data_IF_243334686200
#
_entry.id   IF_243334686200
#
_cell.length_a   1.000
_cell.length_b   1.000
_cell.length_c   1.000
_cell.angle_alpha   90.00
_cell.angle_beta   90.00
_cell.angle_gamma   90.00
#
_symmetry.space_group_name_H-M   'P 1'
#
loop_
_entity.id
_entity.type
_entity.pdbx_description
1 polymer ?
#
# COMPACT_ATOMS: atom_id res chain seq x y z
N UNK A 1 -1.56 -8.43 -4.44
CA UNK A 1 -2.66 -7.66 -4.38
C UNK A 1 -2.36 -6.37 -5.42
N UNK A 2 -3.94 -5.89 -5.50
CA UNK A 2 -4.14 -5.16 -6.54
C UNK A 2 -5.54 -3.92 -5.99
N UNK A 3 -5.33 -3.22 -6.54
CA UNK A 3 -6.20 -1.43 -6.41
C UNK A 3 -7.30 -1.94 -7.55
N UNK A 4 -8.73 -2.21 -7.00
CA UNK A 4 -10.02 -1.96 -7.53
C UNK A 4 -10.68 -0.71 -8.20
N UNK A 5 -9.89 -0.33 -8.70
CA UNK A 5 -10.13 0.91 -9.76
C UNK A 5 -9.74 2.66 -9.03
N UNK A 6 -9.95 3.65 -9.24
CA UNK A 6 -9.73 4.84 -8.75
C UNK A 6 -10.33 5.14 -7.44
N UNK A 7 -9.54 6.16 -6.94
CA UNK A 7 -10.74 7.03 -5.25
C UNK A 7 -11.75 7.73 -6.03
N UNK A 8 -12.33 7.11 -5.09
CA UNK A 8 -14.01 7.54 -5.64
C UNK A 8 -14.89 7.98 -4.81
N UNK A 9 -15.69 9.15 -4.94
CA UNK A 9 -17.07 9.69 -4.21
C UNK A 9 -18.02 10.08 -5.15
N UNK A 10 -19.11 9.14 -5.00
CA UNK A 10 -20.57 8.85 -5.63
C UNK A 10 -21.50 10.72 -5.63
N UNK A 11 -21.11 10.90 -4.78
CA UNK A 11 -21.98 11.97 -3.77
C UNK A 11 -21.60 13.31 -4.13
N UNK A 12 -19.98 13.56 -4.75
CA UNK A 12 -19.72 14.48 -4.64
C UNK A 12 -19.68 15.15 -6.98
N UNK A 13 -19.43 16.42 -7.04
CA UNK A 13 -19.21 16.70 -8.38
C UNK A 13 -18.51 16.06 -9.27
N UNK A 14 -16.73 16.42 -8.25
CA UNK A 14 -15.53 15.41 -9.02
C UNK A 14 -15.58 14.07 -8.26
N UNK A 15 -16.43 13.03 -8.72
CA UNK A 15 -16.65 11.91 -8.57
C UNK A 15 -14.80 11.22 -8.55
N UNK A 16 -14.00 11.31 -9.10
CA UNK A 16 -13.34 10.43 -9.28
C UNK A 16 -11.89 11.53 -9.25
N UNK A 17 -10.74 10.93 -8.02
CA UNK A 17 -9.22 11.49 -8.12
C UNK A 17 -8.51 11.02 -9.56
N UNK A 18 -8.92 11.54 -10.40
CA UNK A 18 -7.93 11.40 -12.24
C UNK A 18 -6.47 11.20 -11.80
N UNK A 19 -5.85 10.10 -11.79
CA UNK A 19 -4.02 10.01 -11.90
C UNK A 19 -3.97 9.51 -10.78
N UNK A 20 -4.73 9.91 -9.22
CA UNK A 20 -4.16 9.14 -7.99
C UNK A 20 -3.28 8.09 -7.75
N UNK A 21 -2.40 8.12 -7.56
CA UNK A 21 -1.33 7.08 -7.27
C UNK A 21 -0.80 6.70 -5.36
N UNK A 22 -1.18 5.31 -5.44
CA UNK A 22 -0.43 5.03 -3.96
C UNK A 22 0.89 4.56 -4.15
N UNK A 23 1.86 4.67 -3.58
CA UNK A 23 3.06 3.87 -3.40
C UNK A 23 3.29 3.63 -2.19
N UNK A 24 4.11 2.03 -2.48
CA UNK A 24 4.30 1.56 -0.91
C UNK A 24 6.31 1.48 -1.14
N UNK A 25 6.48 2.15 -0.06
CA UNK A 25 8.47 1.97 -0.07
C UNK A 25 8.85 1.28 1.30
N UNK A 26 9.83 1.53 1.25
CA UNK A 26 10.69 1.24 2.78
C UNK A 26 10.24 -0.30 3.37
N UNK A 27 10.24 -1.07 2.59
CA UNK A 27 9.33 -2.27 3.33
C UNK A 27 10.80 -3.13 4.54
N UNK A 28 10.17 -3.47 5.65
CA UNK A 28 10.92 -3.98 6.24
C UNK A 28 10.03 -5.99 6.87
N UNK A 29 10.28 -6.95 7.23
CA UNK A 29 10.32 -8.13 7.34
C UNK A 29 10.60 -8.44 8.66
N UNK A 30 9.65 -8.65 9.44
CA UNK A 30 10.50 -9.16 11.58
C UNK A 30 9.18 -10.51 11.20
N UNK A 31 9.80 -11.17 12.36
CA UNK A 31 9.34 -12.65 13.13
C UNK A 31 9.69 -12.69 13.76
N UNK A 32 9.53 -13.96 15.02
CA UNK A 32 10.22 -14.35 15.84
C UNK A 32 10.98 -15.25 15.92
N UNK A 33 10.19 -16.08 14.03
CA UNK A 33 11.67 -17.10 14.08
C UNK A 33 13.52 -16.98 14.16
N UNK A 34 13.87 -17.52 14.64
CA UNK A 34 15.79 -17.66 14.50
C UNK A 34 16.20 -18.09 13.02
N UNK A 35 15.57 -19.66 13.08
CA UNK A 35 16.28 -20.16 12.42
C UNK A 35 16.05 -20.59 11.03
N UNK A 36 14.76 -19.51 10.36
CA UNK A 36 14.48 -19.88 8.90
C UNK A 36 14.71 -18.31 8.13
N UNK A 37 15.19 -18.08 7.36
CA UNK A 37 15.50 -17.46 6.19
C UNK A 37 13.88 -16.82 5.76
N UNK A 38 14.14 -15.41 5.73
CA UNK A 38 13.07 -14.40 5.42
C UNK A 38 12.16 -14.59 4.31
N UNK A 39 11.13 -14.28 4.04
CA UNK A 39 10.46 -14.12 2.79
C UNK A 39 11.11 -13.04 2.24
N UNK A 40 10.86 -12.45 1.33
CA UNK A 40 11.25 -10.90 0.33
C UNK A 40 9.85 -10.35 0.33
N UNK A 41 10.17 -8.80 0.33
CA UNK A 41 9.54 -8.05 0.40
C UNK A 41 9.44 -7.61 -0.97
N UNK A 42 8.40 -7.02 -1.81
CA UNK A 42 8.75 -6.24 -2.55
C UNK A 42 9.69 -4.45 -2.26
N UNK A 43 10.13 -4.10 -2.79
CA UNK A 43 10.91 -2.91 -2.15
C UNK A 43 10.46 -1.67 -2.66
N UNK A 44 9.52 -1.66 -3.96
CA UNK A 44 8.87 -0.56 -4.00
C UNK A 44 7.41 -1.45 -5.12
N UNK A 45 6.48 -0.42 -4.70
CA UNK A 45 4.96 -0.88 -4.58
C UNK A 45 4.27 0.46 -5.39
N UNK A 46 3.77 0.48 -6.70
CA UNK A 46 3.26 1.49 -6.89
C UNK A 46 2.01 0.50 -7.76
N UNK A 47 1.01 1.07 -7.35
CA UNK A 47 -0.46 0.52 -7.36
C UNK A 47 -1.18 1.47 -8.49
N UNK A 48 -1.78 0.37 -9.30
CA UNK A 48 -2.34 0.64 -10.87
C UNK A 48 -3.89 0.52 -10.81
N UNK A 49 -4.48 1.77 -10.87
CA UNK A 49 -6.21 2.01 -10.82
C UNK A 49 -7.10 1.44 -11.63
N UNK A 50 -5.90 0.60 -12.78
CA UNK A 50 -6.39 -0.20 -13.94
C UNK A 50 -6.93 -1.97 -13.11
N UNK A 51 -6.07 -1.72 -12.35
CA UNK A 51 -6.13 -3.28 -11.11
C UNK A 51 -5.22 -4.29 -11.76
N UNK A 52 -3.92 -3.68 -12.17
CA UNK A 52 -2.83 -4.85 -12.22
C UNK A 52 -2.08 -5.32 -11.02
N UNK A 53 -2.14 -6.85 -10.59
CA UNK A 53 -1.41 -7.33 -9.61
C UNK A 53 -0.08 -6.83 -9.45
N UNK A 54 0.29 -7.02 -8.47
CA UNK A 54 1.24 -6.30 -8.03
C UNK A 54 2.13 -7.55 -6.70
N UNK A 55 3.16 -8.29 -6.54
CA UNK A 55 3.43 -9.12 -5.34
C UNK A 55 3.84 -8.05 -4.28
N UNK A 56 3.37 -8.64 -3.50
CA UNK A 56 4.29 -7.29 -2.08
C UNK A 56 5.27 -8.40 -1.03
N UNK A 57 4.60 -9.30 -1.34
CA UNK A 57 5.56 -10.87 -0.26
C UNK A 57 5.89 -11.88 -0.93
N UNK A 58 7.14 -12.75 -0.95
CA UNK A 58 7.01 -13.59 -1.81
C UNK A 58 8.22 -14.67 -0.86
N UNK A 59 7.52 -15.80 -0.79
CA UNK A 59 8.74 -16.82 0.15
C UNK A 59 9.00 -18.14 -0.87
N UNK A 60 10.55 -17.93 -1.32
CA UNK A 60 11.18 -18.28 -2.05
C UNK A 60 11.42 -19.75 -1.30
N UNK A 61 11.39 -21.15 -2.21
CA UNK A 61 11.73 -22.59 -1.51
C UNK A 61 12.59 -22.49 -0.24
N UNK A 62 12.06 -23.09 0.80
CA UNK A 62 13.04 -22.94 2.49
C UNK A 62 13.16 -21.53 3.28
N UNK A 63 12.12 -20.43 2.29
CA UNK A 63 12.27 -19.22 3.32
C UNK A 63 10.90 -19.03 3.63
N UNK A 64 10.80 -18.70 4.82
CA UNK A 64 9.14 -17.71 5.21
C UNK A 64 8.63 -19.10 6.65
N UNK A 65 8.91 -19.79 6.51
CA UNK A 65 8.28 -20.55 7.39
C UNK A 65 7.68 -20.36 8.44
N UNK A 66 6.68 -20.44 9.40
CA UNK A 66 6.50 -19.66 10.76
C UNK A 66 5.45 -18.51 10.28
N UNK A 67 4.89 -17.11 11.40
CA UNK A 67 4.51 -16.07 10.69
C UNK A 67 5.45 -14.90 10.60
N UNK A 68 5.50 -14.28 9.38
CA UNK A 68 6.47 -13.29 9.34
C UNK A 68 4.98 -11.85 9.32
N UNK A 69 6.03 -10.43 9.53
CA UNK A 69 5.09 -9.24 9.15
C UNK A 69 5.72 -8.57 8.75
N UNK A 70 5.01 -7.45 7.57
CA UNK A 70 6.05 -6.60 6.49
C UNK A 70 5.24 -5.77 7.00
N UNK A 71 6.34 -4.87 7.18
CA UNK A 71 6.02 -3.19 7.74
C UNK A 71 6.52 -2.64 6.44
N UNK A 72 5.74 -1.23 6.24
CA UNK A 72 5.95 0.09 5.39
C UNK A 72 6.49 0.53 6.43
N UNK A 73 7.80 1.50 6.58
CA UNK A 73 8.65 2.74 7.12
C UNK A 73 8.14 2.07 8.64
N UNK A 74 8.22 3.68 9.21
CA UNK A 74 7.95 3.35 10.43
C UNK A 74 6.49 4.20 11.27
N UNK A 75 6.13 4.86 12.32
CA UNK A 75 5.15 5.27 12.87
C UNK A 75 6.02 6.58 13.04
N UNK A 76 5.19 7.61 12.71
CA UNK A 76 5.57 8.90 12.85
C UNK A 76 4.59 9.56 13.52
N UNK A 77 4.90 9.94 14.81
CA UNK A 77 3.87 11.10 15.35
C UNK A 77 3.81 12.63 14.65
N UNK A 78 2.75 12.73 14.34
CA UNK A 78 2.31 14.64 13.45
C UNK A 78 1.32 15.46 14.36
N UNK A 79 1.76 16.61 14.00
CA UNK A 79 0.36 17.60 14.43
C UNK A 79 0.11 17.96 12.64
N UNK A 80 -1.49 17.70 12.83
CA UNK A 80 -2.26 17.95 11.48
C UNK A 80 -4.02 18.92 11.69
N UNK A 81 -4.37 19.48 10.36
CA UNK A 81 -5.57 20.17 10.83
C UNK A 81 -6.72 19.42 10.43
N UNK A 82 -7.50 19.54 11.68
CA UNK A 82 -8.98 18.62 10.71
C UNK A 82 -9.63 19.99 9.98
N UNK A 83 -10.79 18.90 9.60
CA UNK A 83 -11.82 19.97 8.60
C UNK A 83 -12.10 21.21 9.59
N UNK A 84 -12.22 21.49 10.67
CA UNK A 84 -12.40 22.40 11.59
C UNK A 84 -11.47 23.44 11.61
N UNK A 85 -10.29 23.14 11.40
CA UNK A 85 -9.20 23.99 11.44
C UNK A 85 -8.04 23.35 12.50
N UNK A 86 -8.91 22.58 12.93
CA UNK A 86 -8.12 22.60 14.77
C UNK A 86 -7.14 21.33 14.73
N UNK A 87 -6.01 22.03 15.05
CA UNK A 87 -4.71 20.73 15.39
C UNK A 87 -5.13 19.52 15.93
N UNK A 88 -4.71 17.97 15.47
CA UNK A 88 -5.08 17.29 15.98
C UNK A 88 -3.80 16.51 16.03
N UNK A 89 -3.43 15.35 16.90
CA UNK A 89 -2.16 14.41 16.61
C UNK A 89 -2.71 13.57 16.21
N UNK A 90 -2.21 12.95 14.80
CA UNK A 90 -2.24 11.87 14.12
C UNK A 90 -0.64 10.73 13.96
N UNK A 91 -1.20 9.64 13.71
CA UNK A 91 0.08 8.89 13.28
C UNK A 91 0.20 8.45 11.98
N UNK A 92 0.98 8.65 11.31
CA UNK A 92 1.40 8.46 9.78
C UNK A 92 2.71 7.34 9.92
N UNK A 93 2.62 7.50 8.44
CA UNK A 93 3.91 6.03 8.05
C UNK A 93 4.06 7.15 6.76
N UNK A 94 5.36 7.62 6.38
CA UNK A 94 5.60 8.04 5.03
C UNK A 94 5.74 7.55 4.21
N UNK A 95 6.47 6.00 4.26
CA UNK A 95 6.60 5.05 3.38
C UNK A 95 5.17 4.24 2.56
N UNK A 96 4.28 4.98 3.00
CA UNK A 96 2.64 4.34 2.01
C UNK A 96 2.48 6.12 1.83
N UNK A 97 2.39 6.40 0.70
CA UNK A 97 1.79 7.77 0.02
C UNK A 97 1.04 7.76 -1.38
N UNK A 98 0.22 8.75 -0.61
CA UNK A 98 -1.08 9.01 -2.18
C UNK A 98 -0.52 10.32 -2.89
N UNK A 99 -0.17 10.14 -4.19
CA UNK A 99 0.00 11.27 -4.59
C UNK A 99 -1.45 11.59 -5.47
N UNK A 100 -1.91 12.67 -5.82
CA UNK A 100 -2.82 13.37 -6.63
C UNK A 100 -1.96 14.62 -7.43
N UNK A 101 -2.22 14.31 -8.60
CA UNK A 101 -1.45 15.32 -9.64
C UNK A 101 -2.47 16.75 -9.36
N UNK A 102 -1.83 17.65 -9.51
CA UNK A 102 -2.04 19.17 -9.31
C UNK A 102 -3.29 19.85 -9.83
N UNK A 103 -3.50 19.33 -11.05
CA UNK A 103 -4.27 19.61 -11.97
C UNK A 103 -5.49 18.40 -12.12
N UNK A 104 -5.52 17.90 -11.07
CA UNK A 104 -6.73 17.04 -10.97
C UNK A 104 -7.89 17.81 -10.36
N UNK A 105 -8.81 17.86 -10.52
CA UNK A 105 -10.20 18.25 -9.86
C UNK A 105 -10.64 17.56 -8.60
N UNK A 106 -10.61 18.16 -7.61
CA UNK A 106 -11.44 17.53 -6.39
C UNK A 106 -11.49 18.47 -5.69
N UNK A 107 -12.71 17.60 -4.74
CA UNK A 107 -13.90 18.31 -3.86
C UNK A 107 -13.24 18.45 -2.30
N UNK A 108 -13.58 18.93 -1.66
CA UNK A 108 -13.25 18.57 0.00
C UNK A 108 -14.08 17.43 0.90
N UNK A 109 -13.80 16.33 0.25
CA UNK A 109 -14.59 15.25 0.79
C UNK A 109 -13.92 13.78 0.57
N UNK A 110 -14.37 13.05 1.03
CA UNK A 110 -13.79 11.70 1.32
C UNK A 110 -13.74 11.08 0.27
N UNK A 111 -12.75 10.79 -0.12
CA UNK A 111 -12.45 9.56 -1.55
C UNK A 111 -11.60 8.38 -1.03
N UNK A 112 -12.23 7.16 -1.44
CA UNK A 112 -11.94 5.80 -1.16
C UNK A 112 -11.90 4.82 -2.58
N UNK A 113 -11.16 3.90 -2.55
CA UNK A 113 -10.94 3.12 -3.01
C UNK A 113 -10.80 1.77 -2.31
N UNK A 114 -10.08 0.44 -2.77
CA UNK A 114 -10.61 -1.07 -2.50
C UNK A 114 -9.07 -1.74 -3.05
N UNK A 115 -8.63 -2.34 -2.00
CA UNK A 115 -7.71 -3.57 -2.58
C UNK A 115 -8.10 -4.77 -2.44
N UNK A 116 -7.69 -5.34 -3.18
CA UNK A 116 -7.57 -6.42 -2.76
C UNK A 116 -6.41 -7.72 -2.86
N UNK A 117 -6.94 -8.71 -1.93
CA UNK A 117 -5.44 -9.28 -0.90
C UNK A 117 -5.59 -10.37 -1.97
N UNK A 118 -3.86 -11.11 -2.24
CA UNK A 118 -4.44 -12.43 -3.00
C UNK A 118 -3.23 -13.16 -2.03
N UNK A 119 -3.33 -14.28 -1.55
CA UNK A 119 -2.85 -15.45 -1.49
C UNK A 119 -2.36 -16.88 -1.92
N UNK A 120 -1.29 -16.78 -2.48
CA UNK A 120 -0.95 -18.12 -3.67
C UNK A 120 0.06 -18.68 -2.95
N UNK A 121 -0.07 -20.09 -3.03
CA UNK A 121 0.50 -21.05 -3.18
C UNK A 121 1.19 -21.73 -3.54
N UNK A 122 1.49 -20.81 -5.10
CA UNK A 122 2.07 -22.00 -6.43
C UNK A 122 3.04 -21.31 -6.33
N UNK A 123 4.15 -21.96 -6.63
CA UNK A 123 5.78 -21.50 -6.82
C UNK A 123 5.79 -20.46 -7.96
N UNK A 124 6.19 -19.21 -7.01
CA UNK A 124 6.90 -18.66 -8.42
C UNK A 124 7.47 -19.23 -9.09
N UNK A 125 7.11 -19.43 -10.47
CA UNK A 125 7.83 -20.00 -11.93
C UNK A 125 8.48 -18.31 -12.39
N UNK A 126 10.09 -18.65 -11.41
CA UNK A 126 10.82 -17.30 -11.92
C UNK A 126 11.33 -17.70 -13.46
N UNK A 127 10.48 -18.18 -14.19
CA UNK A 127 11.10 -18.18 -15.74
C UNK A 127 12.22 -18.17 -16.09
N UNK A 128 13.03 -18.85 -15.31
CA UNK A 128 14.59 -19.04 -15.84
C UNK A 128 15.20 -20.45 -15.80
N UNK A 129 14.53 -20.67 -15.74
CA UNK A 129 15.45 -21.61 -15.75
C UNK A 129 16.22 -21.78 -16.26
#
# INVERSE_FOLDING_TARGET
MKQNGQFRNAETLHKELTGATVAFTEPSVRSNATDVLPPTATANIQLDAAGAETVVMQAPEKTGAGTWITLWGQAEKVTEKNQQGQQVNATITRAISLTVPGKTPKDAVQYKTTLTWLLSDVPVNNGGK
#
